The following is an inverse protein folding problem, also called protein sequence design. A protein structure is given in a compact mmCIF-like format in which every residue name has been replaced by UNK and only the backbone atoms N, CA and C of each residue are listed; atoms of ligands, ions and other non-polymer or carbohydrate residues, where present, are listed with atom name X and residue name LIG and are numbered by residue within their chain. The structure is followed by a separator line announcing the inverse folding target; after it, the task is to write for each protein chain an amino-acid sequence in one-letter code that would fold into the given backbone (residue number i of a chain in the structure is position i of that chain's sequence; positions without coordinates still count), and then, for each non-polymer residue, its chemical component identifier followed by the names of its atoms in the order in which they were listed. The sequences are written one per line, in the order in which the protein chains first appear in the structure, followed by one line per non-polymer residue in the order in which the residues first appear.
data_IF_182895100607
#
_entry.id   IF_182895100607
#
_cell.length_a   1.000
_cell.length_b   1.000
_cell.length_c   1.000
_cell.angle_alpha   90.00
_cell.angle_beta   90.00
_cell.angle_gamma   90.00
#
_symmetry.space_group_name_H-M   'P 1'
#
loop_
_entity.id
_entity.type
_entity.pdbx_description
1 polymer ?
#
# COMPACT_ATOMS: atom_id res chain seq x y z
N UNK A 1 16.72 -16.81 22.05
CA UNK A 1 17.13 -16.70 20.84
C UNK A 1 15.67 -16.07 20.18
N UNK A 2 15.19 -14.68 20.33
CA UNK A 2 13.98 -13.99 19.78
C UNK A 2 14.30 -13.88 17.98
N UNK A 3 13.28 -14.96 17.65
CA UNK A 3 12.47 -14.59 16.27
C UNK A 3 12.18 -13.69 16.47
N UNK A 4 12.37 -12.42 15.65
CA UNK A 4 11.41 -11.38 14.80
C UNK A 4 10.82 -11.77 13.82
N UNK A 5 9.23 -11.69 14.01
CA UNK A 5 8.54 -12.12 13.15
C UNK A 5 8.72 -10.74 12.45
N UNK A 6 8.88 -11.50 11.03
CA UNK A 6 8.95 -9.96 9.91
C UNK A 6 7.43 -9.62 9.92
N UNK A 7 7.55 -8.25 9.94
CA UNK A 7 5.73 -7.28 9.75
C UNK A 7 5.78 -8.39 8.43
N UNK A 8 4.08 -8.44 8.34
CA UNK A 8 3.36 -8.90 7.68
C UNK A 8 3.38 -8.50 6.08
N UNK A 9 4.05 -9.14 5.47
CA UNK A 9 4.51 -8.49 3.80
C UNK A 9 3.30 -7.81 3.68
N UNK A 10 3.14 -6.04 3.03
CA UNK A 10 1.96 -5.42 2.44
C UNK A 10 2.47 -5.36 1.05
N UNK A 11 1.30 -6.01 0.38
CA UNK A 11 1.69 -6.30 -0.88
C UNK A 11 0.23 -5.73 -1.60
N UNK A 12 0.83 -4.48 -2.34
CA UNK A 12 0.04 -3.90 -3.43
C UNK A 12 0.71 -4.35 -4.86
N UNK A 13 -0.44 -5.37 -5.55
CA UNK A 13 0.43 -5.44 -7.07
C UNK A 13 0.55 -4.62 -7.85
N UNK A 14 1.34 -4.44 -9.14
CA UNK A 14 1.75 -3.33 -10.03
C UNK A 14 0.88 -3.73 -10.73
N UNK A 15 -0.10 -2.88 -11.41
CA UNK A 15 -1.18 -3.07 -12.71
C UNK A 15 -0.40 -2.74 -13.68
N UNK A 16 -0.54 -3.37 -14.95
CA UNK A 16 -0.99 -2.87 -16.30
C UNK A 16 -0.74 -0.88 -16.52
N UNK A 17 0.11 0.07 -17.47
CA UNK A 17 -0.43 0.81 -17.52
C UNK A 17 -1.63 0.94 -18.37
N UNK A 18 -2.83 1.75 -17.75
CA UNK A 18 -4.07 1.68 -18.87
C UNK A 18 -3.58 2.93 -19.57
N UNK A 19 -3.99 2.75 -21.21
CA UNK A 19 -3.84 3.40 -21.94
C UNK A 19 -2.58 4.19 -22.78
N UNK A 20 -1.77 2.95 -22.42
CA UNK A 20 -0.21 3.01 -23.31
C UNK A 20 0.20 4.25 -22.66
N UNK A 21 0.30 4.66 -21.79
CA UNK A 21 0.99 5.93 -20.57
C UNK A 21 1.87 5.37 -20.17
N UNK A 22 3.13 5.44 -19.40
CA UNK A 22 4.28 4.85 -18.89
C UNK A 22 3.92 4.80 -16.66
N UNK A 23 2.27 5.26 -17.12
CA UNK A 23 2.19 5.21 -15.69
C UNK A 23 1.64 3.55 -15.08
N UNK A 24 3.14 3.44 -14.13
CA UNK A 24 2.30 1.89 -13.50
C UNK A 24 1.13 2.04 -12.81
N UNK A 25 0.08 1.44 -12.89
CA UNK A 25 -0.96 1.98 -11.72
C UNK A 25 -0.42 0.47 -10.39
N UNK A 26 -1.14 1.19 -9.23
CA UNK A 26 -0.85 0.52 -7.99
C UNK A 26 -1.99 -0.03 -7.84
N UNK A 27 -2.24 -1.55 -7.62
CA UNK A 27 -3.87 -2.05 -7.45
C UNK A 27 -3.69 -2.75 -5.92
N UNK A 28 -5.04 -2.44 -5.40
CA UNK A 28 -5.29 -2.77 -4.44
C UNK A 28 -5.25 -4.31 -4.40
N UNK A 29 -4.82 -5.48 -3.76
CA UNK A 29 -4.84 -6.85 -3.65
C UNK A 29 -5.62 -7.21 -2.35
N UNK A 30 -6.58 -8.61 -2.60
CA UNK A 30 -7.57 -9.01 -1.53
C UNK A 30 -6.95 -8.94 -0.29
N UNK A 31 -6.01 -9.33 0.19
CA UNK A 31 -5.31 -8.90 1.50
C UNK A 31 -5.27 -7.31 2.12
N UNK A 32 -5.18 -6.53 1.49
CA UNK A 32 -5.15 -5.22 1.86
C UNK A 32 -5.92 -4.75 2.95
N UNK A 33 -5.02 -3.93 4.11
CA UNK A 33 -5.45 -3.83 5.32
C UNK A 33 -5.08 -2.63 5.54
N UNK A 34 -6.20 -1.33 5.78
CA UNK A 34 -6.09 -0.14 6.06
C UNK A 34 -6.15 -0.05 7.95
N UNK A 35 -5.45 1.16 8.06
CA UNK A 35 -5.57 2.01 9.26
C UNK A 35 -6.46 3.01 9.18
N UNK A 36 -7.79 3.14 9.77
CA UNK A 36 -8.96 4.04 9.79
C UNK A 36 -8.68 5.07 10.88
N UNK A 37 -8.46 6.49 11.09
CA UNK A 37 -9.04 6.88 12.45
C UNK A 37 -10.16 7.52 12.01
N UNK A 38 -10.86 8.45 12.86
CA UNK A 38 -11.74 9.20 13.10
C UNK A 38 -10.65 10.66 14.36
N UNK A 39 -11.96 11.39 14.10
CA UNK A 39 -11.09 12.81 14.22
C UNK A 39 -11.39 13.40 16.12
N UNK A 40 -11.81 11.76 16.54
CA UNK A 40 -11.62 12.23 18.10
C UNK A 40 -11.16 11.02 19.03
N UNK A 41 -10.54 10.05 17.75
CA UNK A 41 -9.82 8.82 18.20
C UNK A 41 -8.29 8.90 18.19
N UNK A 42 -7.84 8.49 19.06
CA UNK A 42 -6.49 8.15 19.58
C UNK A 42 -6.37 6.53 18.99
N UNK A 43 -7.47 5.92 18.64
CA UNK A 43 -6.92 4.39 18.32
C UNK A 43 -7.43 4.07 16.95
N UNK A 44 -7.18 3.65 16.04
CA UNK A 44 -7.29 2.64 14.87
C UNK A 44 -7.94 1.55 14.63
N UNK A 45 -8.44 1.80 13.78
CA UNK A 45 -9.56 0.18 12.85
C UNK A 45 -9.01 -0.21 12.28
N UNK A 46 -8.80 -1.73 12.29
CA UNK A 46 -8.23 -2.30 11.09
C UNK A 46 -9.40 -2.03 10.37
N UNK A 47 -9.21 -1.89 8.72
CA UNK A 47 -10.30 -2.14 7.83
C UNK A 47 -10.02 -3.41 6.56
N UNK A 48 -10.12 -4.06 6.54
CA UNK A 48 -9.95 -4.88 5.04
C UNK A 48 -10.50 -5.06 4.01
N UNK A 49 -9.78 -5.17 2.85
CA UNK A 49 -10.62 -4.94 1.34
C UNK A 49 -11.58 -6.33 1.47
N UNK A 50 -12.97 -5.58 0.48
CA UNK A 50 -13.76 -6.87 0.66
C UNK A 50 -13.40 -8.02 -0.39
N UNK A 51 -13.84 -9.32 -0.46
CA UNK A 51 -13.43 -9.82 -1.75
C UNK A 51 -14.13 -9.99 -2.72
N UNK A 52 -14.84 -8.80 -3.42
CA UNK A 52 -15.62 -9.01 -4.39
C UNK A 52 -14.87 -8.26 -5.94
N UNK A 53 -13.84 -8.12 -5.69
CA UNK A 53 -12.61 -7.26 -6.80
C UNK A 53 -11.48 -7.90 -6.76
N UNK A 54 -10.97 -8.36 -7.44
CA UNK A 54 -9.95 -8.64 -8.49
C UNK A 54 -8.68 -7.48 -7.77
N UNK A 55 -7.78 -7.05 -8.24
CA UNK A 55 -6.82 -6.26 -8.35
C UNK A 55 -7.36 -4.98 -8.90
N UNK A 56 -7.40 -3.88 -8.39
CA UNK A 56 -8.80 -2.47 -8.65
C UNK A 56 -7.60 -1.49 -8.17
N UNK A 57 -7.55 -0.24 -9.12
CA UNK A 57 -7.51 0.92 -8.39
C UNK A 57 -7.95 1.45 -7.32
N UNK A 58 -9.34 1.47 -7.20
CA UNK A 58 -10.44 1.72 -6.25
C UNK A 58 -10.90 0.17 -5.61
N UNK A 59 -11.02 0.23 -4.54
CA UNK A 59 -11.14 -0.89 -3.50
C UNK A 59 -12.82 -0.19 -2.00
N UNK A 60 -13.27 -1.45 -1.90
CA UNK A 60 -14.03 -1.26 -0.72
C UNK A 60 -13.37 -1.92 0.78
N UNK A 61 -13.49 -1.38 1.42
CA UNK A 61 -13.07 -1.93 2.73
C UNK A 61 -14.00 -1.80 3.72
N UNK A 62 -14.19 -2.75 4.44
CA UNK A 62 -14.85 -3.22 5.65
C UNK A 62 -14.20 -3.22 7.31
N UNK A 63 -14.61 -2.57 8.49
CA UNK A 63 -14.30 -2.95 9.48
C UNK A 63 -14.27 -4.56 9.89
N UNK A 64 -13.05 -4.86 10.32
CA UNK A 64 -12.89 -6.60 10.91
C UNK A 64 -13.21 -6.55 12.61
N UNK A 65 -13.65 -7.34 13.40
CA UNK A 65 -14.38 -7.23 14.67
C UNK A 65 -14.86 -6.26 15.56
N UNK A 66 -15.44 -5.20 15.06
CA UNK A 66 -15.87 -3.94 15.83
C UNK A 66 -16.87 -3.53 14.90
N UNK A 67 -17.43 -2.04 15.62
CA UNK A 67 -18.17 -1.03 14.52
C UNK A 67 -17.58 -0.52 13.88
N UNK A 68 -17.99 0.11 13.07
CA UNK A 68 -17.19 1.00 12.04
C UNK A 68 -17.57 2.83 12.63
N UNK A 69 -16.35 3.55 12.15
CA UNK A 69 -16.46 5.03 12.46
C UNK A 69 -17.35 5.54 12.01
N UNK A 70 -18.03 6.35 13.09
CA UNK A 70 -19.50 7.16 12.05
C UNK A 70 -19.08 8.57 11.52
N UNK A 71 -17.72 8.79 11.59
CA UNK A 71 -16.84 10.17 11.43
C UNK A 71 -15.63 9.66 10.77
N UNK A 72 -15.31 8.74 10.10
CA UNK A 72 -13.45 8.46 9.78
C UNK A 72 -12.89 9.50 8.57
N UNK A 73 -11.89 10.28 9.19
CA UNK A 73 -11.09 11.22 8.90
C UNK A 73 -9.84 11.17 8.19
N UNK A 74 -8.93 10.11 8.57
CA UNK A 74 -8.02 9.90 8.19
C UNK A 74 -7.68 8.38 8.01
N UNK A 75 -7.04 7.30 6.65
CA UNK A 75 -6.47 6.51 6.43
C UNK A 75 -5.07 6.23 6.30
N UNK A 76 -4.41 5.35 6.92
CA UNK A 76 -3.37 4.46 6.21
C UNK A 76 -3.15 3.58 5.59
N UNK A 77 -2.25 2.89 5.01
CA UNK A 77 -1.45 1.64 4.55
C UNK A 77 -0.36 1.61 4.49
N UNK A 78 0.49 0.32 4.55
CA UNK A 78 -0.31 -0.67 5.58
C UNK A 78 -1.14 -0.58 6.80
N UNK A 79 -2.14 -1.26 7.11
CA UNK A 79 -2.38 -1.77 8.42
C UNK A 79 -1.23 -2.03 9.27
N UNK A 80 -1.16 -1.61 10.67
CA UNK A 80 -0.04 -2.51 11.53
C UNK A 80 -0.77 -1.95 13.01
N UNK A 81 -0.87 -3.37 13.44
CA UNK A 81 -1.51 -3.78 15.24
C UNK A 81 -0.21 -2.66 15.88
N UNK A 82 1.23 -2.35 15.82
CA UNK A 82 2.22 -1.84 15.89
C UNK A 82 1.93 -0.53 16.43
N UNK A 83 0.63 -0.01 15.35
CA UNK A 83 0.07 1.20 15.79
C UNK A 83 -0.87 1.41 16.41
N UNK A 84 -1.21 -0.07 17.13
CA UNK A 84 -2.74 0.21 17.87
C UNK A 84 -2.64 1.30 19.25
N UNK A 85 -3.45 2.31 19.90
CA UNK A 85 -3.29 3.14 20.65
C UNK A 85 -2.37 4.34 20.17
N UNK A 86 -1.58 4.32 19.22
CA UNK A 86 -1.28 5.64 18.91
C UNK A 86 -2.11 6.48 18.20
N UNK A 87 -1.46 7.87 18.00
CA UNK A 87 -2.46 8.92 17.54
C UNK A 87 -2.00 8.76 15.72
N UNK A 88 -2.54 9.04 15.08
CA UNK A 88 -2.22 9.47 13.43
C UNK A 88 -0.97 10.56 13.05
N UNK A 89 -0.50 11.38 14.51
CA UNK A 89 0.44 11.98 13.98
C UNK A 89 1.87 11.53 14.69
N UNK A 90 1.48 9.98 15.10
CA UNK A 90 2.57 9.45 15.87
C UNK A 90 2.64 8.12 15.33
N UNK A 91 2.21 7.85 13.94
CA UNK A 91 2.26 6.10 13.22
C UNK A 91 3.83 5.98 12.98
N UNK A 92 4.24 4.79 13.37
CA UNK A 92 5.63 4.38 13.08
C UNK A 92 5.05 3.32 12.12
N UNK A 93 6.27 3.25 10.85
CA UNK A 93 6.10 2.19 9.70
C UNK A 93 7.85 1.94 9.80
N UNK A 94 8.29 0.59 8.93
CA UNK A 94 9.76 0.35 8.78
C UNK A 94 9.97 0.20 7.53
N UNK A 95 10.38 0.85 6.50
CA UNK A 95 10.56 0.69 5.19
C UNK A 95 12.11 -0.22 5.19
N UNK A 96 11.67 -1.26 4.52
CA UNK A 96 13.03 -2.18 4.87
C UNK A 96 14.05 -1.82 4.07
N UNK A 97 15.60 -1.97 4.38
CA UNK A 97 16.61 -1.41 3.50
C UNK A 97 16.70 -2.28 2.08
N UNK A 98 16.29 -3.40 2.53
CA UNK A 98 15.67 -4.02 0.87
C UNK A 98 14.39 -4.45 0.60
N UNK A 99 14.43 -3.59 -0.96
CA UNK A 99 12.98 -3.66 -1.75
C UNK A 99 13.35 -5.04 -2.55
N UNK A 100 12.08 -5.70 -2.12
CA UNK A 100 12.00 -6.89 -3.11
C UNK A 100 10.67 -7.18 -4.19
N UNK A 101 10.61 -7.15 -5.23
CA UNK A 101 9.60 -7.36 -5.95
C UNK A 101 9.50 -8.57 -5.97
N UNK A 102 7.93 -8.98 -5.42
CA UNK A 102 7.90 -10.96 -5.75
C UNK A 102 6.96 -10.63 -6.42
N UNK A 103 6.38 -11.45 -7.70
CA UNK A 103 5.55 -11.32 -8.40
C UNK A 103 4.24 -10.57 -8.97
N UNK A 104 5.11 -9.39 -8.85
CA UNK A 104 4.70 -8.25 -9.08
C UNK A 104 4.12 -7.36 -7.96
N UNK A 105 4.18 -7.93 -6.79
CA UNK A 105 4.10 -7.24 -5.43
C UNK A 105 5.02 -6.17 -5.33
N UNK A 106 4.65 -5.27 -4.68
CA UNK A 106 5.58 -4.60 -4.22
C UNK A 106 5.65 -4.34 -2.71
N UNK A 107 6.37 -4.27 -1.96
CA UNK A 107 6.87 -4.38 -0.16
C UNK A 107 7.06 -2.63 -0.24
N UNK A 108 6.54 -2.39 0.81
CA UNK A 108 6.81 -0.98 1.43
C UNK A 108 6.36 -0.17 0.90
N UNK A 109 4.86 -0.04 0.94
CA UNK A 109 4.09 0.84 -0.20
C UNK A 109 3.58 1.65 0.63
N UNK A 110 3.85 2.45 1.14
CA UNK A 110 3.44 3.22 2.52
C UNK A 110 1.96 4.32 1.85
N UNK A 111 0.97 4.57 2.32
CA UNK A 111 -0.05 5.61 1.70
C UNK A 111 -0.53 5.84 2.85
N UNK A 112 -0.71 7.30 2.68
CA UNK A 112 -2.53 8.32 3.28
C UNK A 112 -3.46 8.27 2.70
N UNK A 113 -4.05 8.15 3.66
CA UNK A 113 -5.48 8.56 3.08
C UNK A 113 -6.60 9.58 3.96
N UNK A 114 -7.25 10.56 3.11
CA UNK A 114 -8.11 12.05 3.63
C UNK A 114 -9.60 11.62 3.23
N UNK A 115 -10.50 11.62 4.04
CA UNK A 115 -11.92 11.12 3.68
C UNK A 115 -12.44 12.75 3.03
N UNK A 116 -12.52 12.68 1.57
CA UNK A 116 -13.39 13.47 1.23
C UNK A 116 -15.00 13.69 1.28
N UNK A 117 -15.25 13.11 2.71
CA UNK A 117 -17.07 13.08 3.02
C UNK A 117 -17.69 11.49 3.20
N UNK A 118 -18.69 11.79 3.23
CA UNK A 118 -20.14 10.33 2.95
C UNK A 118 -20.45 10.29 1.98
N UNK A 119 -21.04 9.11 1.46
CA UNK A 119 -22.11 8.78 1.08
C UNK A 119 -22.57 8.15 1.23
N UNK A 120 -24.07 7.39 0.63
CA UNK A 120 -24.87 6.23 0.65
C UNK A 120 -24.06 4.83 1.07
N UNK A 121 -22.96 4.85 0.62
CA UNK A 121 -22.22 3.58 0.54
C UNK A 121 -21.15 3.72 1.39
N UNK A 122 -20.78 4.76 2.11
CA UNK A 122 -19.99 4.70 2.74
C UNK A 122 -18.95 6.03 2.94
N UNK A 123 -18.23 6.19 3.45
CA UNK A 123 -16.81 7.23 3.40
C UNK A 123 -16.07 7.29 2.29
N UNK A 124 -15.63 7.90 1.77
CA UNK A 124 -14.67 7.89 0.22
C UNK A 124 -13.56 8.44 0.79
N UNK A 125 -12.33 7.49 0.82
CA UNK A 125 -10.68 7.92 1.05
C UNK A 125 -9.97 8.04 -0.34
N UNK A 126 -9.09 9.12 -0.71
CA UNK A 126 -8.27 9.64 -1.56
C UNK A 126 -6.90 9.24 -0.67
N UNK A 127 -6.35 7.93 -1.66
CA UNK A 127 -4.90 7.73 -1.18
C UNK A 127 -3.54 8.44 -1.97
N UNK A 128 -2.40 8.87 -1.36
CA UNK A 128 -1.63 9.49 -1.71
C UNK A 128 -0.12 8.60 -0.99
N UNK A 129 0.42 7.99 -2.39
CA UNK A 129 1.79 7.57 -1.63
C UNK A 129 2.72 8.14 -1.21
N UNK A 130 3.61 8.08 0.51
CA UNK A 130 4.01 8.88 1.21
C UNK A 130 5.61 9.05 0.31
N UNK A 131 6.45 7.48 -0.43
CA UNK A 131 6.90 7.27 -0.71
C UNK A 131 7.06 7.12 -2.85
N UNK A 132 8.01 8.44 -3.29
CA UNK A 132 8.16 8.10 -4.68
C UNK A 132 8.71 6.88 -5.12
N UNK A 133 8.04 6.35 -6.21
CA UNK A 133 8.71 5.14 -7.31
C UNK A 133 9.27 5.46 -8.26
N UNK A 134 10.57 4.91 -8.62
CA UNK A 134 11.84 5.05 -9.72
C UNK A 134 11.12 3.65 -10.56
N UNK A 135 11.00 3.79 -11.81
CA UNK A 135 10.88 2.47 -12.77
C UNK A 135 11.93 3.01 -13.49
N UNK A 136 13.04 1.75 -13.88
CA UNK A 136 14.73 1.85 -14.59
C UNK A 136 14.18 0.80 -16.02
N UNK A 137 14.25 1.23 -17.32
CA UNK A 137 13.81 0.14 -17.40
C UNK A 137 15.58 0.13 -18.79
N UNK A 138 15.83 -1.19 -18.68
CA UNK A 138 17.01 -1.34 -19.69
C UNK A 138 17.05 -2.31 -20.49
N UNK A 139 17.12 -1.58 -21.79
CA UNK A 139 16.69 -2.19 -23.34
C UNK A 139 18.68 -2.48 -23.31
N UNK A 140 18.24 -4.41 -23.49
CA UNK A 140 19.61 -5.02 -23.86
C UNK A 140 19.25 -5.73 -25.08
N UNK A 141 18.19 -5.40 -26.13
CA UNK A 141 17.53 -6.10 -26.65
C UNK A 141 18.45 -6.07 -28.24
N UNK A 142 19.05 -4.87 -28.68
CA UNK A 142 19.72 -4.84 -29.74
C UNK A 142 21.27 -4.72 -29.12
N UNK A 143 22.02 -5.24 -28.23
CA UNK A 143 22.98 -5.48 -27.85
C UNK A 143 23.62 -6.95 -27.83
N UNK A 144 24.99 -7.00 -27.72
CA UNK A 144 25.44 -8.46 -27.13
C UNK A 144 25.09 -9.21 -25.83
N UNK A 145 24.60 -8.32 -25.28
CA UNK A 145 23.80 -8.77 -24.02
C UNK A 145 22.52 -9.35 -23.85
N UNK A 146 21.53 -8.81 -25.34
CA UNK A 146 20.31 -9.72 -25.49
C UNK A 146 20.24 -11.29 -24.57
N UNK A 147 18.90 -11.02 -23.45
CA UNK A 147 18.62 -12.01 -23.08
C UNK A 147 19.66 -12.44 -22.11
N UNK A 148 20.55 -11.87 -21.83
CA UNK A 148 21.54 -11.61 -20.34
C UNK A 148 20.45 -11.40 -19.30
N UNK A 149 20.80 -11.87 -18.13
CA UNK A 149 20.08 -11.59 -16.53
C UNK A 149 20.97 -10.34 -15.80
N UNK A 150 20.10 -9.45 -15.55
CA UNK A 150 20.65 -8.22 -15.45
C UNK A 150 20.67 -8.58 -13.27
N UNK A 151 22.21 -8.70 -13.05
CA UNK A 151 22.58 -9.23 -11.91
C UNK A 151 22.74 -8.38 -10.75
N UNK A 152 22.46 -6.70 -10.94
CA UNK A 152 22.89 -6.18 -10.26
C UNK A 152 22.27 -4.43 -10.77
N UNK A 153 21.96 -3.53 -9.99
CA UNK A 153 21.80 -2.17 -10.63
C UNK A 153 21.91 -1.19 -9.00
N UNK A 154 22.77 -0.06 -9.23
CA UNK A 154 23.23 0.67 -8.38
C UNK A 154 22.89 1.87 -8.36
N UNK A 155 22.15 2.75 -7.69
CA UNK A 155 21.71 4.11 -7.89
C UNK A 155 22.46 4.96 -6.76
N UNK A 156 23.44 5.72 -7.41
CA UNK A 156 23.95 6.35 -6.53
C UNK A 156 23.13 7.98 -6.23
N UNK A 157 22.72 8.98 -5.24
CA UNK A 157 22.45 10.25 -5.32
C UNK A 157 22.88 10.67 -4.07
#
# INVERSE_FOLDING_TARGET
MATMNAPAATKTAMGEAEDGTSAVGILWTAEDKIGVFDASSSSQKCYMKTSDSGNKADAIFAVTGTTAFSSPTYAYYPYSADNDGRSISSLAGNLPQEQNMDSGKLYGDYKYGISEGSSAQGHKFVFSHLFSMARIEVDASNTPLAGQKLSSLTITV
#
